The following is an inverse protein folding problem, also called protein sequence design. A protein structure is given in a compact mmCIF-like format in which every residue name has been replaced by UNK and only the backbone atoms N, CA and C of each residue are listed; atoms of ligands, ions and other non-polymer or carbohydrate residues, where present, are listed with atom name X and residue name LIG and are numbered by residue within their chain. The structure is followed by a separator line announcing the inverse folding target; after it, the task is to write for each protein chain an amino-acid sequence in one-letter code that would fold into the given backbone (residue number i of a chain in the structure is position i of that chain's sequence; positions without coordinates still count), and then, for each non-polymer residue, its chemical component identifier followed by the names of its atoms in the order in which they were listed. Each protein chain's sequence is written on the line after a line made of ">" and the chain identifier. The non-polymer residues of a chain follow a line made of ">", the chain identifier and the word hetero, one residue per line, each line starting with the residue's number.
data_IF_690218463692
#
_entry.id   IF_690218463692
#
_cell.length_a   1.000
_cell.length_b   1.000
_cell.length_c   1.000
_cell.angle_alpha   90.00
_cell.angle_beta   90.00
_cell.angle_gamma   90.00
#
_symmetry.space_group_name_H-M   'P 1'
#
loop_
_entity.id
_entity.type
_entity.pdbx_description
1 polymer ?
#
# COMPACT_ATOMS: atom_id res chain seq x y z
N UNK A 1 39.70 42.15 60.79
CA UNK A 1 40.06 40.99 60.16
C UNK A 1 38.59 40.62 59.43
N UNK A 2 38.81 41.12 57.72
CA UNK A 2 37.36 41.07 57.37
C UNK A 2 37.82 40.22 56.18
N UNK A 3 36.79 38.68 56.00
CA UNK A 3 36.79 37.73 55.29
C UNK A 3 36.06 38.05 54.16
N UNK A 4 36.28 38.37 52.99
CA UNK A 4 35.79 38.62 51.77
C UNK A 4 35.60 37.02 51.03
N UNK A 5 34.07 37.12 51.30
CA UNK A 5 33.05 36.27 50.47
C UNK A 5 32.89 36.25 49.01
N UNK A 6 34.02 35.50 48.31
CA UNK A 6 33.69 35.85 46.67
C UNK A 6 32.19 34.78 45.84
N UNK A 7 31.21 35.10 45.54
CA UNK A 7 30.26 34.48 44.84
C UNK A 7 30.52 34.48 44.21
N UNK A 8 30.79 32.97 43.51
CA UNK A 8 30.86 32.43 42.60
C UNK A 8 29.79 31.98 41.79
N UNK A 9 29.53 32.91 40.73
CA UNK A 9 28.16 32.70 39.53
C UNK A 9 28.03 31.42 38.97
N UNK A 10 27.26 30.41 38.88
CA UNK A 10 27.08 29.13 38.26
C UNK A 10 26.08 29.37 36.79
N UNK A 11 26.70 29.53 36.08
CA UNK A 11 25.98 29.95 34.73
C UNK A 11 25.63 28.45 34.10
N UNK A 12 24.09 28.23 34.37
CA UNK A 12 23.82 27.00 33.59
C UNK A 12 23.49 27.34 31.97
N UNK A 13 24.34 26.70 31.48
CA UNK A 13 23.76 26.48 29.98
C UNK A 13 23.18 25.68 29.78
N UNK A 14 21.54 25.75 29.43
CA UNK A 14 20.37 25.54 28.95
C UNK A 14 21.02 24.85 27.56
N UNK A 15 21.08 23.46 27.26
CA UNK A 15 21.08 22.92 25.25
C UNK A 15 20.13 22.45 25.57
N UNK A 16 19.28 23.30 24.63
CA UNK A 16 17.98 23.05 23.75
C UNK A 16 18.34 21.82 22.73
N UNK A 17 18.11 20.42 23.21
CA UNK A 17 17.88 19.89 21.88
C UNK A 17 17.08 20.06 21.02
N UNK A 18 17.19 20.64 19.61
CA UNK A 18 16.48 20.37 18.94
C UNK A 18 16.21 19.10 17.69
N UNK A 19 14.80 18.43 18.83
CA UNK A 19 14.12 17.13 17.93
C UNK A 19 14.12 17.70 16.82
N UNK A 20 14.96 17.68 15.27
CA UNK A 20 14.44 17.73 14.25
C UNK A 20 13.32 16.21 14.25
N UNK A 21 12.14 16.37 13.90
CA UNK A 21 11.25 15.37 13.28
C UNK A 21 11.27 15.84 11.77
N UNK A 22 11.89 14.31 11.27
CA UNK A 22 12.31 13.98 9.98
C UNK A 22 10.85 13.18 9.84
N UNK A 23 9.91 13.71 9.18
CA UNK A 23 8.60 13.07 8.27
C UNK A 23 9.73 12.59 7.27
N UNK A 24 9.64 11.18 8.08
CA UNK A 24 9.73 9.99 6.70
C UNK A 24 8.72 9.79 6.10
N UNK A 25 8.82 10.51 4.70
CA UNK A 25 7.57 9.81 3.95
C UNK A 25 7.85 8.21 3.83
N UNK A 26 6.28 7.73 4.36
CA UNK A 26 6.62 6.57 4.20
C UNK A 26 6.23 5.56 2.73
N UNK A 27 7.47 5.68 2.18
CA UNK A 27 7.61 5.08 0.88
C UNK A 27 6.72 3.64 1.05
N UNK A 28 5.75 3.92 0.09
CA UNK A 28 5.08 2.81 -0.40
C UNK A 28 5.48 2.04 -1.26
N UNK A 29 5.82 2.45 -2.48
CA UNK A 29 6.82 1.26 -3.70
C UNK A 29 8.05 1.63 -3.68
N UNK A 30 8.80 0.22 -3.44
CA UNK A 30 9.89 -0.24 -3.22
C UNK A 30 10.76 0.33 -4.59
N UNK A 31 11.92 0.02 -4.52
CA UNK A 31 13.05 0.00 -5.67
C UNK A 31 12.17 -0.47 -6.82
N UNK A 32 12.18 0.00 -7.81
CA UNK A 32 11.31 -0.77 -9.27
C UNK A 32 11.97 -2.22 -9.80
N UNK A 33 13.44 -2.16 -9.36
CA UNK A 33 13.82 -3.28 -10.23
C UNK A 33 13.23 -4.60 -8.66
N UNK A 34 12.51 -4.72 -7.55
CA UNK A 34 12.07 -5.58 -6.25
C UNK A 34 10.59 -6.18 -7.23
N UNK A 35 10.20 -5.55 -7.80
CA UNK A 35 8.79 -5.95 -8.48
C UNK A 35 8.70 -7.17 -8.86
N UNK A 36 9.98 -7.60 -9.87
CA UNK A 36 9.33 -9.15 -10.04
C UNK A 36 9.73 -10.07 -8.89
N UNK A 37 10.82 -10.03 -8.32
CA UNK A 37 10.60 -10.66 -6.97
C UNK A 37 9.80 -10.55 -5.74
N UNK A 38 9.61 -9.38 -5.40
CA UNK A 38 8.11 -9.54 -4.66
C UNK A 38 6.94 -10.05 -5.50
N UNK A 39 6.51 -9.97 -6.66
CA UNK A 39 5.28 -10.71 -6.89
C UNK A 39 5.59 -11.52 -6.66
N UNK A 40 7.00 -12.77 -6.99
CA UNK A 40 7.07 -13.79 -7.18
C UNK A 40 6.78 -14.56 -5.82
N UNK A 41 7.50 -13.85 -4.78
CA UNK A 41 7.23 -13.91 -3.14
C UNK A 41 5.70 -13.96 -3.00
N UNK A 42 4.93 -13.24 -3.17
CA UNK A 42 3.27 -12.76 -3.20
C UNK A 42 2.67 -14.21 -3.99
N UNK A 43 3.07 -14.35 -5.09
CA UNK A 43 2.25 -15.79 -5.42
C UNK A 43 2.50 -17.06 -5.00
N UNK A 44 3.72 -16.71 -4.35
CA UNK A 44 4.09 -18.33 -3.16
C UNK A 44 3.08 -18.49 -1.99
N UNK A 45 3.31 -17.21 -1.44
CA UNK A 45 2.43 -16.90 -0.62
C UNK A 45 0.95 -16.66 -0.37
N UNK A 46 0.64 -16.19 -1.73
CA UNK A 46 -0.75 -16.52 -1.98
C UNK A 46 -0.87 -17.83 -2.21
N UNK A 47 -0.41 -18.79 -2.89
CA UNK A 47 -0.61 -19.85 -3.15
C UNK A 47 -0.72 -21.07 -1.47
N UNK A 48 0.00 -20.56 -0.87
CA UNK A 48 0.08 -20.97 0.58
C UNK A 48 -1.52 -20.93 1.51
N UNK A 49 -1.50 -20.01 1.13
CA UNK A 49 -2.81 -19.04 2.19
C UNK A 49 -3.75 -18.48 1.98
N UNK A 50 -4.32 -19.64 0.24
CA UNK A 50 -5.36 -19.42 -0.37
C UNK A 50 -5.92 -18.19 -0.72
N UNK A 51 -4.93 -17.01 -1.10
CA UNK A 51 -5.42 -15.85 -1.10
C UNK A 51 -5.33 -15.23 -2.84
N UNK A 52 -5.44 -14.46 -2.83
CA UNK A 52 -5.64 -13.49 -4.20
C UNK A 52 -4.33 -12.11 -4.25
N UNK A 53 -3.56 -11.71 -5.26
CA UNK A 53 -2.76 -11.43 -5.25
C UNK A 53 -3.13 -9.81 -5.84
N UNK A 54 -3.40 -8.79 -5.11
CA UNK A 54 -3.62 -7.54 -5.60
C UNK A 54 -2.23 -6.76 -5.99
N UNK A 55 -2.62 -6.59 -7.19
CA UNK A 55 -1.13 -5.46 -7.65
C UNK A 55 -1.43 -4.44 -7.81
N UNK A 56 -0.82 -3.23 -7.37
CA UNK A 56 -0.97 -2.01 -6.98
C UNK A 56 0.11 -1.32 -8.05
N UNK A 57 -0.08 -0.65 -8.99
CA UNK A 57 0.65 0.17 -9.95
C UNK A 57 0.27 1.21 -9.80
N UNK A 58 1.96 2.19 -9.13
CA UNK A 58 1.69 3.45 -9.32
C UNK A 58 3.39 3.92 -8.15
N UNK A 59 3.06 4.85 -7.79
CA UNK A 59 4.79 5.32 -7.51
C UNK A 59 4.98 6.58 -5.95
N UNK A 60 5.78 6.60 -5.36
CA UNK A 60 5.44 7.67 -3.97
C UNK A 60 5.38 9.18 -5.03
N UNK A 61 5.35 9.06 -5.72
CA UNK A 61 4.78 10.65 -6.43
C UNK A 61 3.28 10.86 -6.80
N UNK A 62 2.70 9.64 -6.47
CA UNK A 62 1.66 9.85 -6.78
C UNK A 62 0.75 10.00 -5.34
N UNK A 63 0.18 11.06 -5.33
CA UNK A 63 -0.94 11.58 -4.33
C UNK A 63 -2.12 10.81 -4.39
N UNK A 64 -2.93 10.34 -5.22
CA UNK A 64 -4.10 9.40 -5.14
C UNK A 64 -3.82 8.10 -4.66
N UNK A 65 -2.36 7.53 -5.09
CA UNK A 65 -1.73 6.23 -4.25
C UNK A 65 -1.45 6.11 -3.13
N UNK A 66 -1.25 7.37 -2.37
CA UNK A 66 -1.34 7.76 -1.06
C UNK A 66 -2.50 7.64 -0.09
N UNK A 67 -3.94 8.14 -0.80
CA UNK A 67 -5.16 7.51 -0.61
C UNK A 67 -5.45 6.69 -0.37
N UNK A 68 -4.98 6.06 -1.39
CA UNK A 68 -5.08 4.09 -1.78
C UNK A 68 -4.73 3.18 -0.38
N UNK A 69 -3.42 3.90 -0.46
CA UNK A 69 -2.49 3.02 1.02
C UNK A 69 -3.34 3.27 2.09
N UNK A 70 -4.05 4.93 1.96
CA UNK A 70 -4.71 4.67 3.56
C UNK A 70 -5.46 4.14 3.81
N UNK A 71 -6.51 3.78 1.97
CA UNK A 71 -7.96 3.60 2.36
C UNK A 71 -7.89 1.78 2.48
N UNK A 72 -6.79 1.28 2.03
CA UNK A 72 -6.21 -0.05 2.24
C UNK A 72 -6.14 -0.23 3.63
N UNK A 73 -5.83 0.61 4.46
CA UNK A 73 -5.18 0.59 6.36
C UNK A 73 -6.44 0.65 6.86
N UNK A 74 -7.51 1.23 6.23
CA UNK A 74 -8.77 1.84 7.44
C UNK A 74 -9.22 0.64 7.90
N UNK A 75 -9.42 0.75 8.91
CA UNK A 75 -10.16 -0.19 9.66
C UNK A 75 -11.40 -0.82 9.08
N UNK A 76 -12.08 -0.79 8.61
CA UNK A 76 -13.25 -1.75 7.82
C UNK A 76 -12.35 -2.28 6.44
N UNK A 77 -11.89 -1.71 5.94
CA UNK A 77 -10.92 -2.45 4.88
C UNK A 77 -9.89 -3.56 5.18
N UNK A 78 -8.86 -3.04 6.58
CA UNK A 78 -7.52 -3.57 6.70
C UNK A 78 -8.05 -5.36 6.63
N UNK A 79 -8.84 -5.54 7.71
CA UNK A 79 -9.02 -7.39 8.37
C UNK A 79 -9.51 -8.09 6.98
N UNK A 80 -10.41 -6.78 5.88
CA UNK A 80 -10.33 -7.47 4.25
C UNK A 80 -9.47 -8.45 3.61
N UNK A 81 -8.37 -6.90 3.73
CA UNK A 81 -7.14 -7.13 3.12
C UNK A 81 -6.31 -7.94 3.41
N UNK A 82 -6.20 -8.27 5.28
CA UNK A 82 -5.30 -9.75 5.51
C UNK A 82 -5.84 -11.24 5.08
N UNK A 83 -7.47 -11.04 5.35
CA UNK A 83 -8.05 -12.53 5.24
C UNK A 83 -8.17 -12.74 4.00
N UNK A 84 -7.49 -12.19 2.89
CA UNK A 84 -8.25 -11.90 1.50
C UNK A 84 -6.85 -12.00 0.43
N UNK A 85 -6.00 -11.05 0.54
CA UNK A 85 -5.00 -10.23 -0.50
C UNK A 85 -4.02 -10.58 0.13
N UNK A 86 -2.95 -10.28 -1.00
CA UNK A 86 -1.21 -10.34 -0.73
C UNK A 86 -0.82 -9.01 -1.66
N UNK A 87 -0.71 -7.71 -1.29
CA UNK A 87 -0.90 -6.89 -1.91
C UNK A 87 0.51 -6.59 -2.21
N UNK A 88 1.08 -6.37 -3.86
CA UNK A 88 2.09 -5.83 -4.35
C UNK A 88 2.00 -4.55 -4.88
N UNK A 89 3.06 -4.24 -3.88
CA UNK A 89 2.94 -1.95 -4.99
C UNK A 89 3.89 -2.44 -5.92
N UNK A 90 3.74 -2.08 -7.39
CA UNK A 90 4.85 -1.84 -8.51
C UNK A 90 4.88 -0.96 -8.60
N UNK A 91 6.15 -0.59 -8.23
CA UNK A 91 6.59 1.05 -8.74
C UNK A 91 6.67 1.11 -10.29
N UNK A 92 6.33 1.93 -10.58
CA UNK A 92 6.52 2.60 -12.42
C UNK A 92 7.62 3.71 -12.90
N UNK A 93 7.89 3.65 -11.47
CA UNK A 93 8.90 4.94 -11.95
C UNK A 93 8.39 6.31 -12.27
N UNK A 94 8.43 7.18 -13.11
CA UNK A 94 7.54 8.12 -13.68
C UNK A 94 7.07 7.78 -14.76
N UNK A 95 6.39 6.71 -15.03
CA UNK A 95 5.96 5.86 -15.99
C UNK A 95 7.25 5.05 -17.07
N UNK A 96 8.48 4.86 -16.39
CA UNK A 96 9.14 4.34 -17.24
C UNK A 96 9.71 3.53 -16.98
N UNK A 97 9.34 2.84 -15.63
CA UNK A 97 9.72 1.29 -14.91
C UNK A 97 8.69 0.31 -15.20
N UNK A 98 8.86 -1.00 -14.97
CA UNK A 98 7.92 -2.25 -14.87
C UNK A 98 6.86 -2.31 -16.18
N UNK A 99 6.71 -1.70 -17.23
CA UNK A 99 5.82 -1.67 -18.39
C UNK A 99 6.17 -2.75 -18.49
N UNK A 100 6.76 -3.67 -18.51
CA UNK A 100 6.10 -4.98 -19.49
C UNK A 100 5.40 -5.95 -18.32
N UNK A 101 5.25 -5.38 -16.88
CA UNK A 101 4.95 -6.28 -15.95
C UNK A 101 3.02 -5.48 -16.28
N UNK A 102 3.17 -3.75 -16.46
CA UNK A 102 1.50 -3.68 -16.57
C UNK A 102 0.73 -3.83 -17.48
N UNK A 103 1.66 -4.47 -19.05
CA UNK A 103 1.43 -5.18 -20.49
C UNK A 103 0.68 -6.19 -20.06
N UNK A 104 1.85 -6.98 -19.25
CA UNK A 104 1.15 -8.41 -18.80
C UNK A 104 -0.16 -8.19 -18.65
N UNK A 105 -0.32 -7.86 -17.73
CA UNK A 105 -1.74 -7.60 -17.05
C UNK A 105 -2.67 -6.40 -17.31
N UNK A 106 -2.53 -6.07 -18.37
CA UNK A 106 -3.44 -5.37 -18.78
C UNK A 106 -3.79 -3.64 -18.34
N UNK A 107 -2.75 -3.74 -17.71
CA UNK A 107 -2.61 -1.96 -17.30
C UNK A 107 -3.19 -0.97 -17.79
N UNK A 108 -4.66 -0.34 -18.00
CA UNK A 108 -3.68 0.72 -19.20
C UNK A 108 -2.92 2.10 -18.33
N UNK A 109 -1.98 2.46 -18.34
CA UNK A 109 -1.50 2.68 -17.40
C UNK A 109 -1.44 4.64 -17.69
N UNK A 110 -1.94 4.97 -19.05
CA UNK A 110 -2.14 6.17 -20.10
C UNK A 110 -3.89 6.73 -19.20
N UNK A 111 -4.48 5.95 -18.49
CA UNK A 111 -5.67 6.53 -18.06
C UNK A 111 -5.31 6.87 -16.71
N UNK A 112 -4.09 6.85 -16.03
CA UNK A 112 -3.55 7.14 -15.20
C UNK A 112 -3.26 6.09 -13.53
N UNK A 113 -2.81 6.87 -12.65
CA UNK A 113 -2.51 5.51 -11.61
C UNK A 113 -3.08 6.26 -10.40
N UNK A 114 -3.54 5.24 -8.59
CA UNK A 114 -2.97 3.82 -8.76
C UNK A 114 -3.91 3.19 -10.01
N UNK A 115 -3.89 1.90 -10.33
CA UNK A 115 -3.61 1.38 -11.05
C UNK A 115 -4.13 -0.33 -10.50
N UNK A 116 -4.94 -1.14 -11.08
CA UNK A 116 -5.10 -2.56 -9.66
C UNK A 116 -5.53 -3.81 -10.85
N UNK A 117 -5.07 -4.38 -10.10
CA UNK A 117 -5.09 -5.86 -11.09
C UNK A 117 -5.34 -6.66 -10.16
N UNK A 118 -6.31 -8.18 -9.77
CA UNK A 118 -6.58 -9.09 -9.46
C UNK A 118 -5.77 -10.10 -9.93
N UNK A 119 -5.42 -10.98 -9.50
CA UNK A 119 -4.37 -12.20 -9.73
C UNK A 119 -5.15 -13.61 -8.80
N UNK A 120 -5.28 -14.26 -9.37
CA UNK A 120 -5.51 -15.45 -8.31
C UNK A 120 -4.60 -15.94 -7.44
N UNK A 121 -4.41 -16.96 -6.46
CA UNK A 121 -3.41 -17.86 -5.77
C UNK A 121 -1.93 -18.60 -6.79
N UNK A 122 -2.76 -18.68 -8.08
CA UNK A 122 -2.16 -19.33 -8.80
C UNK A 122 -1.31 -18.19 -10.09
N UNK A 123 -1.61 -16.99 -9.96
CA UNK A 123 -0.91 -15.83 -10.74
C UNK A 123 -1.99 -15.71 -12.15
N UNK A 124 -3.25 -16.43 -12.16
CA UNK A 124 -4.46 -16.04 -13.10
C UNK A 124 -4.70 -14.73 -13.08
N UNK A 125 -4.68 -13.74 -13.96
CA UNK A 125 -5.56 -12.37 -13.92
C UNK A 125 -6.99 -12.48 -14.17
N UNK A 126 -7.67 -12.53 -12.73
CA UNK A 126 -9.08 -12.27 -12.76
C UNK A 126 -9.83 -10.67 -12.89
N UNK A 127 -9.00 -9.98 -13.02
CA UNK A 127 -9.90 -8.49 -12.78
C UNK A 127 -7.92 -7.09 -13.24
N UNK A 128 -8.58 -6.66 -14.68
CA UNK A 128 -7.26 -5.64 -14.57
C UNK A 128 -8.60 -4.06 -14.64
N UNK A 129 -8.46 -3.26 -14.23
CA UNK A 129 -8.79 -1.69 -14.50
C UNK A 129 -8.95 -1.94 -16.08
N UNK A 130 -9.73 -1.42 -16.25
CA UNK A 130 -10.02 -0.91 -17.79
C UNK A 130 -9.77 0.45 -18.12
N UNK A 131 -10.26 1.31 -17.65
CA UNK A 131 -10.65 3.04 -17.59
C UNK A 131 -9.99 3.90 -16.43
N UNK A 132 -9.23 3.91 -15.25
CA UNK A 132 -8.78 4.60 -14.38
C UNK A 132 -9.75 4.60 -13.66
N UNK A 133 -10.17 3.14 -12.59
CA UNK A 133 -11.33 3.38 -11.39
C UNK A 133 -11.17 4.40 -10.44
N UNK A 134 -9.29 3.77 -9.96
CA UNK A 134 -8.83 4.54 -8.75
C UNK A 134 -7.93 5.82 -9.33
N UNK A 135 -8.24 6.29 -10.63
CA UNK A 135 -7.06 7.41 -10.64
C UNK A 135 -7.42 8.62 -9.84
N UNK A 136 -8.48 8.83 -9.45
CA UNK A 136 -9.31 9.62 -8.90
C UNK A 136 -9.49 9.61 -7.22
N UNK A 137 -8.66 8.43 -6.41
CA UNK A 137 -8.86 8.38 -5.23
C UNK A 137 -8.94 9.40 -4.29
N UNK A 138 -8.29 10.50 -4.46
CA UNK A 138 -9.02 11.64 -4.03
C UNK A 138 -10.31 12.10 -3.64
N UNK A 139 -10.98 11.93 -4.77
CA UNK A 139 -12.50 12.22 -5.02
C UNK A 139 -13.38 10.94 -4.30
N UNK A 140 -12.73 10.24 -4.34
CA UNK A 140 -13.97 8.50 -3.63
C UNK A 140 -13.73 8.53 -2.30
N UNK A 141 -14.42 8.10 -1.91
CA UNK A 141 -15.11 7.41 -0.73
C UNK A 141 -14.00 5.92 -0.56
N UNK A 142 -13.55 5.44 0.66
CA UNK A 142 -13.14 4.21 1.25
C UNK A 142 -13.85 3.30 1.73
N UNK A 143 -15.12 3.35 1.38
CA UNK A 143 -16.17 2.44 1.26
C UNK A 143 -16.13 1.89 -1.19
N UNK A 144 -15.92 2.94 -1.32
CA UNK A 144 -15.62 2.28 -2.56
C UNK A 144 -15.01 1.34 -2.73
N UNK A 145 -13.33 1.53 -2.13
CA UNK A 145 -12.36 0.46 -1.85
C UNK A 145 -13.23 -1.26 -1.25
N UNK A 146 -13.71 -0.91 -0.26
CA UNK A 146 -14.59 -1.56 0.07
C UNK A 146 -15.52 -3.09 -0.69
N UNK A 147 -16.15 -1.72 -1.36
CA UNK A 147 -16.84 -2.95 -2.19
C UNK A 147 -16.53 -3.89 -3.35
N UNK A 148 -14.57 -2.98 -3.52
CA UNK A 148 -13.75 -3.55 -4.99
C UNK A 148 -13.46 -4.94 -3.81
N UNK A 149 -12.78 -4.42 -3.05
CA UNK A 149 -12.20 -5.80 -2.14
C UNK A 149 -12.94 -6.88 -1.91
N UNK A 150 -14.59 -6.62 -1.60
CA UNK A 150 -15.51 -7.74 -1.07
C UNK A 150 -15.82 -8.23 -2.23
N UNK A 151 -16.10 -7.68 -3.63
CA UNK A 151 -15.97 -7.92 -4.57
C UNK A 151 -15.19 -9.40 -5.50
N UNK A 152 -13.82 -8.87 -4.74
CA UNK A 152 -12.46 -9.43 -5.72
C UNK A 152 -12.40 -10.47 -4.30
N UNK A 153 -12.58 -10.75 -3.27
CA UNK A 153 -11.91 -11.67 -2.12
C UNK A 153 -12.76 -13.12 -2.90
N UNK A 154 -10.98 -14.20 -2.52
CA UNK A 154 -11.87 -15.50 -2.61
C UNK A 154 -12.95 -15.98 -2.25
N UNK A 155 -13.57 -16.67 -3.39
CA UNK A 155 -15.04 -17.31 -2.87
C UNK A 155 -14.16 -18.84 -1.79
N UNK A 156 -14.40 -18.76 -0.68
CA UNK A 156 -14.12 -19.88 -0.19
C UNK A 156 -14.74 -21.20 -0.54
N UNK A 157 -14.25 -22.17 -0.74
CA UNK A 157 -15.31 -23.63 -0.90
C UNK A 157 -15.34 -24.20 0.34
N UNK A 158 -16.91 -24.02 0.52
CA UNK A 158 -17.39 -24.67 2.10
C UNK A 158 -18.14 -23.64 2.65
N UNK A 159 -18.89 -22.74 2.17
CA UNK A 159 -20.04 -21.75 2.14
C UNK A 159 -20.96 -22.30 1.34
N UNK A 160 -21.67 -23.44 2.21
CA UNK A 160 -22.97 -23.48 1.68
C UNK A 160 -23.92 -22.95 1.32
N UNK A 161 -24.59 -22.33 0.35
CA UNK A 161 -25.96 -21.05 0.36
C UNK A 161 -26.53 -20.83 1.35
N UNK A 162 -26.73 -22.02 3.10
CA UNK A 162 -27.31 -22.18 3.92
C UNK A 162 -26.73 -21.91 5.07
N UNK A 163 -25.19 -21.09 5.38
CA UNK A 163 -24.82 -20.38 6.80
C UNK A 163 -25.12 -19.24 6.56
N UNK A 164 -25.73 -18.40 7.18
CA UNK A 164 -25.55 -16.86 7.33
C UNK A 164 -24.28 -15.96 7.48
N UNK A 165 -23.19 -17.03 8.14
CA UNK A 165 -21.60 -16.72 8.60
C UNK A 165 -20.89 -16.92 7.61
N UNK A 166 -20.25 -16.33 6.52
CA UNK A 166 -18.78 -16.76 5.93
C UNK A 166 -18.27 -15.16 5.60
#
# INVERSE_FOLDING_TARGET
>A
MLMKFKTMALAAVLAVATVSANSATHDIYPDPAQAPADLAAALKTAAATHKRVLLDFGGNWCGDCQVLEIYLHDPANLPIVNANFVVVPINIGHYDANLPLAQRYQIPLDKGVPALAILSEHGTLLYSQKSGEFEAMRKMESSEVTKFLVRWKPVRQGCSVLVVNC
#
